data_IF_147669652621
#
_entry.id   IF_147669652621
#
_cell.length_a   1.000
_cell.length_b   1.000
_cell.length_c   1.000
_cell.angle_alpha   90.00
_cell.angle_beta   90.00
_cell.angle_gamma   90.00
#
_symmetry.space_group_name_H-M   'P 1'
#
loop_
_entity.id
_entity.type
_entity.pdbx_description
1 polymer ?
#
# COMPACT_ATOMS: atom_id res chain seq x y z
N UNK A 1 -11.23 -4.53 -7.31
CA UNK A 1 -12.45 -5.10 -6.51
C UNK A 1 -12.80 -6.37 -6.82
N UNK A 2 -13.52 -6.96 -5.44
CA UNK A 2 -13.96 -8.51 -5.91
C UNK A 2 -15.15 -8.48 -6.48
N UNK A 3 -15.56 -8.91 -7.73
CA UNK A 3 -16.50 -9.09 -8.78
C UNK A 3 -16.72 -10.11 -9.27
N UNK A 4 -18.24 -11.14 -9.65
CA UNK A 4 -17.83 -11.56 -11.06
C UNK A 4 -17.34 -10.37 -12.22
N UNK A 5 -17.27 -11.28 -13.77
CA UNK A 5 -17.28 -10.26 -14.94
C UNK A 5 -18.22 -9.01 -15.06
N UNK A 6 -19.43 -9.42 -15.37
CA UNK A 6 -20.26 -8.50 -15.61
C UNK A 6 -20.30 -7.10 -14.69
N UNK A 7 -20.50 -7.69 -13.19
CA UNK A 7 -20.36 -6.59 -12.45
C UNK A 7 -19.18 -5.41 -12.37
N UNK A 8 -18.23 -6.31 -12.98
CA UNK A 8 -16.64 -5.79 -12.69
C UNK A 8 -16.90 -4.55 -13.93
N UNK A 9 -17.12 -5.21 -15.34
CA UNK A 9 -17.26 -4.26 -16.27
C UNK A 9 -18.58 -3.16 -16.27
N UNK A 10 -19.82 -3.65 -15.63
CA UNK A 10 -20.17 -2.84 -15.32
C UNK A 10 -20.07 -1.17 -14.26
N UNK A 11 -19.27 -1.68 -13.62
CA UNK A 11 -18.77 -0.58 -12.18
C UNK A 11 -17.52 -0.04 -12.66
N UNK A 12 -16.42 -0.72 -13.65
CA UNK A 12 -15.60 -0.08 -14.04
C UNK A 12 -15.32 1.43 -14.63
N UNK A 13 -16.17 1.81 -15.41
CA UNK A 13 -16.05 2.97 -16.10
C UNK A 13 -16.85 4.13 -14.83
N UNK A 14 -17.71 3.58 -13.87
CA UNK A 14 -17.88 4.57 -12.91
C UNK A 14 -16.71 4.82 -11.93
N UNK A 15 -15.94 3.46 -11.54
CA UNK A 15 -14.39 4.27 -10.80
C UNK A 15 -13.43 4.46 -11.41
N UNK A 16 -13.67 4.46 -12.98
CA UNK A 16 -12.63 5.19 -13.32
C UNK A 16 -12.53 6.86 -13.46
N UNK A 17 -13.70 7.38 -12.71
CA UNK A 17 -13.84 8.90 -12.42
C UNK A 17 -12.79 9.53 -11.29
N UNK A 18 -12.44 8.47 -10.08
CA UNK A 18 -12.05 8.85 -9.75
C UNK A 18 -10.66 7.82 -8.91
N UNK A 19 -10.62 6.62 -9.26
CA UNK A 19 -9.52 6.07 -8.50
C UNK A 19 -8.60 6.44 -9.74
N UNK A 20 -7.29 6.42 -10.06
CA UNK A 20 -5.98 6.25 -10.58
C UNK A 20 -5.67 4.63 -11.31
N UNK A 21 -6.50 4.18 -10.63
CA UNK A 21 -5.95 2.51 -11.10
C UNK A 21 -7.65 1.55 -10.32
N UNK A 22 -7.61 0.58 -11.51
CA UNK A 22 -9.14 -0.37 -11.26
C UNK A 22 -8.29 -1.55 -11.19
N UNK A 23 -8.43 -2.89 -10.78
CA UNK A 23 -7.88 -3.87 -10.95
C UNK A 23 -9.26 -4.77 -10.33
N UNK A 24 -9.89 -6.27 -11.02
CA UNK A 24 -10.50 -6.95 -10.64
C UNK A 24 -9.84 -7.90 -9.80
N UNK A 25 -9.94 -7.40 -8.33
CA UNK A 25 -8.93 -8.72 -7.58
C UNK A 25 -9.16 -9.99 -7.62
N UNK A 26 -10.04 -10.57 -8.33
CA UNK A 26 -11.01 -11.86 -8.23
C UNK A 26 -12.45 -11.85 -8.00
N UNK A 27 -12.72 -12.64 -7.01
CA UNK A 27 -14.91 -13.19 -7.05
C UNK A 27 -14.79 -12.19 -6.10
N UNK A 28 -16.40 -11.78 -5.62
CA UNK A 28 -16.66 -11.29 -4.48
C UNK A 28 -15.87 -11.46 -3.07
N UNK A 29 -15.35 -10.27 -2.27
CA UNK A 29 -14.57 -10.47 -1.33
C UNK A 29 -13.06 -10.44 -1.28
N UNK A 30 -12.61 -10.49 -2.29
CA UNK A 30 -10.84 -10.96 -3.01
C UNK A 30 -10.49 -9.16 -2.67
N UNK A 31 -11.30 -8.07 -3.62
CA UNK A 31 -11.15 -7.11 -3.07
C UNK A 31 -10.75 -6.89 -1.59
N UNK A 32 -11.14 -7.48 -0.81
CA UNK A 32 -11.19 -6.86 0.89
C UNK A 32 -10.20 -7.81 1.25
N UNK A 33 -9.77 -8.94 0.70
CA UNK A 33 -8.57 -9.59 1.34
C UNK A 33 -7.10 -9.07 0.76
N UNK A 34 -7.27 -8.36 -0.53
CA UNK A 34 -6.04 -7.34 -1.34
C UNK A 34 -5.92 -6.67 -0.36
N UNK A 35 -7.22 -5.83 -0.13
CA UNK A 35 -7.02 -4.35 0.78
C UNK A 35 -6.14 -4.76 2.08
N UNK A 36 -5.96 -6.06 2.98
CA UNK A 36 -5.83 -6.44 4.07
C UNK A 36 -4.25 -6.65 3.82
N UNK A 37 -3.89 -7.62 2.93
CA UNK A 37 -2.48 -7.33 2.48
C UNK A 37 -1.70 -6.39 1.97
N UNK A 38 -2.59 -5.60 1.52
CA UNK A 38 -1.75 -3.94 1.06
C UNK A 38 -1.78 -3.14 2.89
N UNK A 39 -2.39 -3.20 3.06
CA UNK A 39 -2.89 -2.50 4.84
C UNK A 39 -1.62 -3.08 5.49
N UNK A 40 -1.30 -4.15 5.45
CA UNK A 40 -0.01 -4.91 6.54
C UNK A 40 0.91 -4.47 5.93
N UNK A 41 1.33 -4.67 4.42
CA UNK A 41 2.59 -4.28 4.22
C UNK A 41 3.10 -2.69 4.29
N UNK A 42 1.76 -1.65 4.75
CA UNK A 42 1.92 -0.15 4.77
C UNK A 42 2.58 -0.07 5.76
N UNK A 43 1.90 -0.86 7.45
CA UNK A 43 1.99 -0.67 8.44
C UNK A 43 3.52 -1.30 8.77
N UNK A 44 3.77 -2.57 8.28
CA UNK A 44 4.61 -2.96 8.57
C UNK A 44 6.09 -2.06 8.06
N UNK A 45 6.23 -1.27 6.63
CA UNK A 45 6.73 -0.60 6.47
C UNK A 45 6.82 0.43 7.12
N UNK A 46 6.07 1.03 8.34
CA UNK A 46 5.85 2.06 9.49
C UNK A 46 6.65 1.48 10.43
N UNK A 47 6.73 0.33 11.13
CA UNK A 47 7.06 -0.59 12.00
C UNK A 47 8.69 -0.15 11.75
N UNK A 48 8.83 -0.84 10.78
CA UNK A 48 10.70 -1.23 9.71
C UNK A 48 11.27 0.37 9.98
N UNK A 49 10.82 1.54 9.73
CA UNK A 49 10.99 2.78 9.27
C UNK A 49 11.24 3.10 10.82
N UNK A 50 10.76 2.59 11.77
CA UNK A 50 10.64 3.32 13.62
C UNK A 50 11.59 2.98 13.59
N UNK A 51 12.14 1.47 13.87
CA UNK A 51 12.97 0.67 13.69
C UNK A 51 14.76 1.03 13.23
N UNK A 52 14.30 1.09 11.98
CA UNK A 52 15.64 1.90 11.51
C UNK A 52 16.07 3.13 12.07
N UNK A 53 15.13 4.13 12.46
CA UNK A 53 15.26 5.24 12.46
C UNK A 53 15.64 5.41 14.29
N UNK A 54 14.84 4.21 15.15
CA UNK A 54 16.30 4.14 16.85
C UNK A 54 17.22 3.65 16.15
N UNK A 55 18.00 2.91 15.15
CA UNK A 55 18.86 2.10 15.10
C UNK A 55 20.06 3.13 14.68
N UNK A 56 19.34 4.21 13.68
CA UNK A 56 20.18 5.11 13.18
C UNK A 56 20.74 6.09 14.43
N UNK A 57 19.98 6.46 15.28
CA UNK A 57 19.97 7.33 16.32
C UNK A 57 20.80 6.76 17.38
N UNK A 58 20.83 5.26 17.49
CA UNK A 58 22.17 4.53 18.57
C UNK A 58 23.05 4.43 17.69
N UNK A 59 23.49 4.56 16.91
CA UNK A 59 24.83 4.43 16.04
C UNK A 59 25.27 5.75 15.87
N UNK A 60 24.39 7.09 16.23
CA UNK A 60 25.11 8.48 15.72
C UNK A 60 24.49 8.75 14.66
N UNK A 61 23.95 8.53 13.83
CA UNK A 61 23.68 8.64 12.47
C UNK A 61 22.31 9.53 12.65
N UNK A 62 22.68 11.14 11.97
CA UNK A 62 21.63 11.76 11.51
C UNK A 62 20.57 11.29 10.90
N UNK A 63 19.02 11.65 11.19
CA UNK A 63 18.07 11.15 10.48
C UNK A 63 17.67 11.97 9.13
N UNK A 64 18.21 12.98 9.13
CA UNK A 64 18.11 13.82 7.78
C UNK A 64 18.79 13.21 6.49
N UNK A 65 20.16 13.02 7.49
CA UNK A 65 21.19 12.21 5.82
C UNK A 65 20.34 10.42 5.53
N UNK A 66 20.17 10.32 7.41
CA UNK A 66 19.35 8.82 6.61
C UNK A 66 18.06 9.16 5.69
N UNK A 67 17.08 9.64 5.91
CA UNK A 67 16.34 10.43 5.39
C UNK A 67 16.33 10.48 3.64
N UNK A 68 17.74 11.51 3.84
CA UNK A 68 18.19 10.92 2.09
C UNK A 68 18.43 9.91 1.42
N UNK A 69 19.50 9.01 2.17
CA UNK A 69 19.57 7.86 1.16
C UNK A 69 18.50 7.38 1.02
N UNK A 70 17.39 7.07 1.80
CA UNK A 70 16.49 6.10 1.81
C UNK A 70 15.60 6.72 0.53
N UNK A 71 15.55 8.32 0.14
CA UNK A 71 14.94 8.98 -0.80
C UNK A 71 15.41 8.55 -2.14
N UNK A 72 16.43 8.36 -2.62
CA UNK A 72 17.65 8.63 -3.60
C UNK A 72 17.00 7.08 -4.64
#
# INVERSE_FOLDING_TARGET
VGADDEAYELVKPVFKQWASMVVRAGEPGAGTRMKLARNMLTFIGFAAACEAQKLAEAAGIDLQKLGRVVRH
#
